data_IF_391416276785
#
_entry.id   IF_391416276785
#
_cell.length_a   1.000
_cell.length_b   1.000
_cell.length_c   1.000
_cell.angle_alpha   90.00
_cell.angle_beta   90.00
_cell.angle_gamma   90.00
#
_symmetry.space_group_name_H-M   'P 1'
#
loop_
_entity.id
_entity.type
_entity.pdbx_description
1 polymer ?
#
# COMPACT_ATOMS: atom_id res chain seq x y z
N UNK A 1 -36.20 -44.13 -14.17
CA UNK A 1 -35.42 -43.06 -13.21
C UNK A 1 -34.13 -43.55 -13.47
N UNK A 2 -32.86 -42.68 -13.93
CA UNK A 2 -31.71 -42.79 -13.60
C UNK A 2 -31.37 -41.44 -13.48
N UNK A 3 -30.27 -40.69 -12.86
CA UNK A 3 -30.25 -39.21 -13.14
C UNK A 3 -28.76 -39.14 -13.25
N UNK A 4 -28.42 -38.72 -14.15
CA UNK A 4 -26.71 -38.20 -14.35
C UNK A 4 -26.79 -36.46 -14.53
N UNK A 5 -25.52 -36.78 -13.61
CA UNK A 5 -25.51 -34.91 -12.56
C UNK A 5 -24.66 -34.23 -14.07
N UNK A 6 -25.38 -32.65 -14.16
CA UNK A 6 -24.91 -32.29 -15.07
C UNK A 6 -23.12 -31.59 -14.26
N UNK A 7 -22.60 -31.74 -15.37
CA UNK A 7 -20.64 -30.90 -14.68
C UNK A 7 -21.64 -29.41 -14.67
N UNK A 8 -20.40 -29.10 -13.24
CA UNK A 8 -20.87 -27.51 -13.39
C UNK A 8 -19.69 -26.71 -14.40
N UNK A 9 -20.47 -25.48 -14.79
CA UNK A 9 -19.17 -24.30 -15.68
C UNK A 9 -18.86 -23.52 -14.72
N UNK A 10 -17.46 -23.10 -14.84
CA UNK A 10 -16.62 -21.97 -14.00
C UNK A 10 -17.36 -20.19 -14.14
N UNK A 11 -17.68 -19.88 -13.27
CA UNK A 11 -17.78 -18.63 -13.27
C UNK A 11 -16.88 -17.77 -14.47
N UNK A 12 -17.71 -17.40 -15.75
CA UNK A 12 -16.47 -16.60 -16.53
C UNK A 12 -16.35 -15.45 -15.70
N UNK A 13 -14.89 -14.63 -15.79
CA UNK A 13 -14.58 -13.39 -15.54
C UNK A 13 -15.13 -12.50 -16.08
N UNK A 14 -15.46 -11.20 -15.48
CA UNK A 14 -16.16 -10.47 -15.48
C UNK A 14 -14.91 -8.96 -16.38
N UNK A 15 -14.92 -9.05 -17.68
CA UNK A 15 -14.18 -8.34 -18.54
C UNK A 15 -14.22 -7.11 -18.18
N UNK A 16 -13.77 -6.15 -17.69
CA UNK A 16 -14.00 -4.37 -17.59
C UNK A 16 -14.32 -4.04 -19.11
N UNK A 17 -15.61 -3.53 -19.24
CA UNK A 17 -15.93 -2.54 -20.30
C UNK A 17 -15.51 -1.53 -20.22
N UNK A 18 -14.61 -1.03 -21.59
CA UNK A 18 -13.93 0.06 -21.51
C UNK A 18 -14.74 1.01 -22.49
N UNK A 19 -15.15 2.07 -21.24
CA UNK A 19 -16.34 3.53 -21.73
C UNK A 19 -15.01 4.40 -22.75
N UNK A 20 -15.45 5.07 -23.39
CA UNK A 20 -14.38 5.86 -23.90
C UNK A 20 -15.01 7.35 -23.56
N UNK A 21 -14.48 7.65 -22.62
CA UNK A 21 -14.53 9.20 -22.32
C UNK A 21 -13.61 9.65 -21.85
N UNK A 22 -12.79 10.62 -21.77
CA UNK A 22 -11.50 10.71 -20.88
C UNK A 22 -11.91 11.75 -20.35
N UNK A 23 -10.95 12.32 -19.37
CA UNK A 23 -10.67 13.13 -17.87
C UNK A 23 -12.13 12.69 -16.78
N UNK A 24 -10.89 11.72 -16.25
CA UNK A 24 -10.89 11.78 -14.84
C UNK A 24 -10.39 10.55 -14.24
N UNK A 25 -9.40 9.88 -15.16
CA UNK A 25 -8.40 8.95 -14.40
C UNK A 25 -6.95 9.22 -14.14
N UNK A 26 -6.64 10.32 -14.17
CA UNK A 26 -5.48 10.63 -13.84
C UNK A 26 -5.16 10.57 -12.30
N UNK A 27 -6.05 11.11 -11.68
CA UNK A 27 -6.11 11.98 -10.12
C UNK A 27 -6.16 10.44 -9.07
N UNK A 28 -6.96 8.97 -9.64
CA UNK A 28 -6.86 8.14 -8.89
C UNK A 28 -5.70 7.22 -9.25
N UNK A 29 -5.05 7.38 -10.21
CA UNK A 29 -3.75 7.26 -10.25
C UNK A 29 -2.79 7.43 -10.09
N UNK A 30 -2.52 8.98 -9.34
CA UNK A 30 -1.59 9.32 -8.66
C UNK A 30 -1.27 8.63 -7.16
N UNK A 31 -2.56 8.24 -6.50
CA UNK A 31 -2.39 8.09 -5.03
C UNK A 31 -2.21 6.42 -5.03
N UNK A 32 -2.94 5.67 -6.62
CA UNK A 32 -2.14 4.18 -6.69
C UNK A 32 -0.50 4.42 -6.96
N UNK A 33 -0.17 5.35 -8.06
CA UNK A 33 1.46 5.55 -7.56
C UNK A 33 2.11 6.14 -6.12
N UNK A 34 1.08 6.84 -5.31
CA UNK A 34 1.95 6.79 -4.31
C UNK A 34 1.71 5.84 -2.93
N UNK A 35 1.21 4.77 -3.61
CA UNK A 35 1.16 3.74 -2.76
C UNK A 35 2.23 2.63 -3.24
N UNK A 36 2.68 2.39 -4.47
CA UNK A 36 3.03 1.47 -5.27
C UNK A 36 4.72 2.26 -4.81
N UNK A 37 4.63 3.51 -4.76
CA UNK A 37 6.45 4.06 -4.25
C UNK A 37 6.64 4.10 -2.98
N UNK A 38 5.54 3.67 -2.03
CA UNK A 38 5.61 2.93 -0.70
C UNK A 38 6.27 1.56 -0.53
N UNK A 39 5.03 0.59 -1.68
CA UNK A 39 5.56 -0.63 -1.37
C UNK A 39 7.20 -0.88 -2.10
N UNK A 40 7.18 -0.21 -2.91
CA UNK A 40 8.46 -0.08 -3.18
C UNK A 40 9.66 0.32 -2.21
N UNK A 41 9.60 1.28 -1.74
CA UNK A 41 10.43 1.81 -0.76
C UNK A 41 10.59 0.73 0.28
N UNK A 42 9.45 0.11 0.46
CA UNK A 42 9.57 -1.39 2.15
C UNK A 42 10.15 -2.34 1.50
N UNK A 43 9.88 -2.65 0.21
CA UNK A 43 10.52 -3.92 -0.51
C UNK A 43 11.98 -3.48 -1.13
N UNK A 44 12.45 -2.32 -0.85
CA UNK A 44 14.25 -1.96 -0.89
C UNK A 44 14.28 -2.06 0.40
N UNK A 45 14.23 -1.39 1.19
CA UNK A 45 14.14 -1.55 2.78
C UNK A 45 14.62 -3.12 3.21
N UNK A 46 13.19 -3.55 3.55
CA UNK A 46 13.60 -4.93 3.57
C UNK A 46 14.93 -5.85 2.73
N UNK A 47 14.65 -5.43 2.04
CA UNK A 47 15.89 -6.29 0.56
C UNK A 47 17.56 -5.84 1.42
N UNK A 48 17.54 -4.45 2.08
CA UNK A 48 18.64 -3.86 2.13
C UNK A 48 18.69 -4.91 3.58
N UNK A 49 18.18 -4.28 4.59
CA UNK A 49 18.20 -5.58 5.63
C UNK A 49 18.10 -6.88 6.05
N UNK A 50 17.71 -7.46 4.64
CA UNK A 50 18.31 -8.50 4.28
C UNK A 50 19.71 -9.06 3.94
N UNK A 51 20.40 -8.04 3.44
CA UNK A 51 22.03 -8.05 3.26
C UNK A 51 22.82 -7.72 4.02
N UNK A 52 22.34 -7.02 5.23
CA UNK A 52 23.04 -6.45 6.20
C UNK A 52 22.76 -7.89 7.42
N UNK A 53 22.03 -8.41 6.94
CA UNK A 53 21.67 -9.85 8.40
C UNK A 53 22.13 -10.74 7.48
N UNK A 54 22.48 -11.05 6.37
CA UNK A 54 23.51 -12.05 5.72
C UNK A 54 25.02 -11.43 6.10
N UNK A 55 25.00 -9.95 5.74
CA UNK A 55 26.42 -10.07 5.89
C UNK A 55 26.80 -10.43 7.44
N UNK A 56 25.88 -9.91 8.31
CA UNK A 56 26.05 -9.70 10.13
C UNK A 56 26.40 -11.76 10.50
N UNK A 57 25.56 -12.36 9.46
CA UNK A 57 25.76 -13.94 10.07
C UNK A 57 27.11 -14.31 9.58
N UNK A 58 27.56 -14.10 8.37
CA UNK A 58 28.92 -14.09 7.51
C UNK A 58 29.80 -13.68 8.21
N UNK A 59 29.89 -12.82 9.14
CA UNK A 59 31.21 -11.57 9.83
C UNK A 59 31.00 -12.36 11.38
N UNK A 60 29.40 -13.15 11.85
CA UNK A 60 29.83 -14.40 12.54
C UNK A 60 30.16 -15.47 12.28
N UNK A 61 29.72 -15.87 11.33
CA UNK A 61 30.62 -17.59 10.56
C UNK A 61 32.06 -17.10 10.64
N UNK A 62 32.64 -16.08 10.54
CA UNK A 62 33.95 -15.60 10.09
C UNK A 62 34.46 -15.49 11.64
N UNK A 63 34.14 -14.93 12.67
CA UNK A 63 34.69 -14.38 13.89
C UNK A 63 34.50 -16.34 14.78
N UNK A 64 33.21 -16.93 14.25
CA UNK A 64 33.48 -18.29 15.01
C UNK A 64 34.60 -19.31 14.17
N UNK A 65 35.03 -18.68 12.84
CA UNK A 65 35.80 -20.38 12.14
C UNK A 65 37.01 -19.89 12.96
N UNK A 66 37.34 -18.50 13.18
CA UNK A 66 38.91 -17.83 13.80
C UNK A 66 38.88 -17.96 15.06
N UNK A 67 38.08 -18.09 15.88
CA UNK A 67 37.81 -18.62 17.08
C UNK A 67 37.97 -20.26 17.17
N UNK A 68 37.50 -21.01 16.10
CA UNK A 68 37.56 -22.41 16.59
C UNK A 68 39.46 -22.88 16.31
N UNK A 69 39.80 -21.65 15.25
CA UNK A 69 41.36 -22.22 14.49
C UNK A 69 42.34 -21.65 16.02
N UNK A 70 42.21 -20.52 16.63
CA UNK A 70 42.69 -20.01 17.62
C UNK A 70 42.46 -21.35 18.72
N UNK A 71 41.78 -21.73 19.12
CA UNK A 71 41.30 -23.20 20.12
C UNK A 71 42.01 -24.00 19.48
N UNK A 72 42.01 -24.21 18.73
CA UNK A 72 42.97 -25.73 17.50
C UNK A 72 44.23 -25.48 17.47
N UNK A 73 44.61 -24.46 18.11
CA UNK A 73 46.01 -23.82 18.03
C UNK A 73 46.83 -24.63 19.24
N UNK A 74 47.55 -25.49 19.21
CA UNK A 74 47.96 -26.29 20.41
C UNK A 74 49.35 -25.11 20.89
N UNK A 75 49.50 -24.67 22.36
CA UNK A 75 50.37 -23.41 23.23
C UNK A 75 51.44 -24.72 23.00
N UNK A 76 52.55 -23.89 22.31
CA UNK A 76 53.77 -25.00 22.58
C UNK A 76 54.88 -24.59 23.25
N UNK A 77 54.43 -26.06 23.85
CA UNK A 77 55.59 -26.28 25.38
C UNK A 77 56.99 -26.12 25.10
N UNK A 78 57.86 -25.20 24.90
CA UNK A 78 59.18 -25.49 24.10
C UNK A 78 59.86 -24.86 25.53
N UNK A 79 60.63 -26.02 26.10
CA UNK A 79 62.34 -26.23 26.52
C UNK A 79 62.46 -25.33 27.84
N UNK A 80 63.13 -26.54 28.75
CA UNK A 80 64.37 -26.33 29.65
C UNK A 80 64.66 -28.23 29.99
N UNK A 81 65.70 -28.02 28.77
CA UNK A 81 67.00 -29.40 29.20
C UNK A 81 68.19 -28.49 29.87
N UNK A 82 68.66 -30.05 30.75
CA UNK A 82 69.97 -29.24 31.36
C UNK A 82 71.47 -29.46 30.58
N UNK A 83 72.34 -29.34 31.36
CA UNK A 83 73.22 -28.82 32.34
C UNK A 83 74.65 -27.97 31.97
N UNK A 84 75.49 -27.79 32.74
CA UNK A 84 76.72 -28.73 33.45
C UNK A 84 77.21 -28.18 34.81
N UNK A 85 78.22 -29.09 35.14
CA UNK A 85 78.42 -29.22 36.37
C UNK A 85 80.10 -28.48 37.17
N UNK A 86 80.18 -28.11 38.14
CA UNK A 86 81.80 -27.37 38.69
C UNK A 86 81.79 -26.89 39.89
N UNK A 87 82.73 -27.57 40.39
CA UNK A 87 83.41 -27.50 41.84
C UNK A 87 83.79 -26.45 41.77
N UNK A 88 84.30 -26.42 43.50
CA UNK A 88 85.30 -25.73 44.19
C UNK A 88 85.54 -24.19 43.63
N UNK A 89 86.05 -23.02 44.60
CA UNK A 89 86.65 -23.05 45.83
C UNK A 89 86.43 -21.79 46.24
N UNK A 90 86.62 -21.49 48.16
CA UNK A 90 86.89 -20.19 48.75
C UNK A 90 88.05 -19.60 48.44
N UNK A 91 87.95 -18.49 47.60
CA UNK A 91 88.50 -17.52 48.92
C UNK A 91 88.47 -15.99 48.14
N UNK A 92 88.12 -15.12 48.95
CA UNK A 92 89.23 -14.29 49.20
C UNK A 92 88.64 -12.75 48.65
N UNK A 93 87.63 -11.72 48.65
CA UNK A 93 87.71 -9.98 48.74
C UNK A 93 86.77 -9.41 48.23
N UNK A 94 86.38 -8.54 48.59
CA UNK A 94 85.92 -7.26 48.06
C UNK A 94 84.73 -6.58 47.48
N UNK A 95 83.60 -6.43 48.73
CA UNK A 95 82.82 -5.33 48.34
C UNK A 95 83.11 -5.04 46.79
N UNK A 96 81.88 -5.19 45.66
CA UNK A 96 81.60 -4.38 45.21
C UNK A 96 79.93 -4.91 45.41
N UNK A 97 79.27 -3.62 45.46
CA UNK A 97 77.42 -4.06 45.86
C UNK A 97 77.00 -3.05 44.43
N UNK A 98 77.16 -4.18 43.15
CA UNK A 98 76.48 -3.29 42.11
C UNK A 98 75.10 -2.50 42.48
N UNK A 99 75.53 -1.81 41.84
CA UNK A 99 74.40 -0.83 41.83
C UNK A 99 72.86 -0.64 41.49
N UNK A 100 73.20 -1.72 40.37
CA UNK A 100 72.21 -1.92 38.84
C UNK A 100 71.44 -3.33 39.10
N UNK A 101 71.72 -4.00 40.24
CA UNK A 101 70.44 -4.93 40.57
C UNK A 101 69.00 -4.60 41.13
N UNK A 102 68.59 -3.88 40.41
CA UNK A 102 67.04 -3.68 41.15
C UNK A 102 66.82 -4.66 41.76
N UNK A 103 66.09 -4.19 43.00
CA UNK A 103 66.03 -5.49 43.89
C UNK A 103 64.84 -6.63 42.97
N UNK A 104 64.45 -7.45 43.48
CA UNK A 104 63.57 -8.20 42.07
C UNK A 104 62.37 -7.92 43.11
N UNK A 105 62.00 -7.14 44.19
CA UNK A 105 60.81 -6.73 44.85
C UNK A 105 60.25 -5.20 43.89
N UNK A 106 61.03 -4.23 43.84
CA UNK A 106 60.85 -3.48 43.03
C UNK A 106 60.34 -3.56 41.51
N UNK A 107 60.99 -4.79 40.63
CA UNK A 107 60.88 -5.72 39.23
C UNK A 107 59.34 -5.93 39.34
N UNK A 108 59.12 -6.23 40.77
CA UNK A 108 57.70 -7.06 40.52
C UNK A 108 57.00 -5.98 40.55
N UNK A 109 57.08 -4.99 41.66
CA UNK A 109 55.89 -3.72 41.58
C UNK A 109 55.87 -3.10 40.78
N UNK A 110 56.64 -2.80 39.94
CA UNK A 110 56.56 -2.26 38.46
C UNK A 110 55.51 -3.37 37.69
N UNK A 111 56.22 -4.40 37.27
CA UNK A 111 55.15 -5.59 36.36
C UNK A 111 53.72 -5.37 37.09
N UNK A 112 53.70 -5.54 38.62
CA UNK A 112 52.41 -5.05 39.05
C UNK A 112 51.40 -3.87 38.85
N UNK A 113 51.96 -2.72 39.24
CA UNK A 113 51.36 -1.15 38.58
C UNK A 113 51.29 -1.46 37.15
N UNK A 114 52.15 -2.13 36.04
CA UNK A 114 51.82 -1.73 34.66
C UNK A 114 50.74 -2.65 34.35
N UNK A 115 50.41 -4.13 35.13
CA UNK A 115 49.16 -5.14 34.77
C UNK A 115 47.91 -4.04 35.79
N UNK A 116 48.30 -3.27 36.23
CA UNK A 116 46.90 -2.40 36.91
C UNK A 116 46.44 -1.38 36.01
N UNK A 117 47.72 -0.83 35.35
CA UNK A 117 47.53 0.57 34.54
C UNK A 117 46.97 -0.31 33.31
N UNK A 118 46.97 -1.52 32.78
CA UNK A 118 46.77 -1.93 31.86
C UNK A 118 44.94 -2.61 31.73
N UNK A 119 44.43 -3.01 33.04
CA UNK A 119 43.38 -3.21 33.63
C UNK A 119 42.59 -1.98 33.49
N UNK A 120 42.90 -0.61 33.99
CA UNK A 120 42.18 0.26 34.38
C UNK A 120 42.20 1.36 33.14
N UNK A 121 43.07 0.98 31.98
CA UNK A 121 42.71 0.89 30.61
C UNK A 121 41.74 0.52 29.85
N UNK A 122 41.94 -0.82 30.21
CA UNK A 122 40.39 -1.64 29.95
C UNK A 122 39.15 -1.37 30.31
N UNK A 123 39.05 -1.05 31.55
CA UNK A 123 38.03 -0.33 32.05
C UNK A 123 37.12 0.72 31.57
N UNK A 124 38.32 1.86 31.54
CA UNK A 124 37.63 3.02 30.58
C UNK A 124 37.69 2.83 29.05
N UNK A 125 38.26 1.77 28.51
CA UNK A 125 37.74 1.52 27.18
C UNK A 125 35.89 0.82 26.98
N UNK A 126 35.66 -0.07 27.96
CA UNK A 126 34.53 -0.62 28.73
C UNK A 126 33.96 0.32 28.97
N UNK A 127 34.08 1.64 29.76
CA UNK A 127 33.33 2.66 29.95
C UNK A 127 32.63 3.13 28.84
N UNK A 128 33.70 4.08 28.16
CA UNK A 128 33.37 4.74 26.83
C UNK A 128 32.64 3.76 25.41
N UNK A 129 32.64 2.79 25.85
CA UNK A 129 31.52 1.29 24.84
C UNK A 129 30.76 1.26 24.97
N UNK A 130 30.00 0.93 26.74
CA UNK A 130 29.07 0.80 26.88
C UNK A 130 28.08 2.16 27.58
N UNK A 131 29.35 3.52 27.46
CA UNK A 131 27.99 5.01 27.15
C UNK A 131 27.71 4.93 25.45
N UNK A 132 28.45 5.05 24.97
CA UNK A 132 28.19 5.23 23.34
C UNK A 132 27.08 4.14 22.98
N UNK A 133 27.27 2.27 23.42
CA UNK A 133 25.81 2.34 22.88
C UNK A 133 24.60 2.05 23.74
N UNK A 134 24.80 2.67 25.01
CA UNK A 134 23.46 3.24 25.84
C UNK A 134 22.86 4.55 24.75
N UNK A 135 23.67 5.40 24.62
CA UNK A 135 22.83 6.57 23.87
C UNK A 135 22.42 6.24 22.49
N UNK A 136 23.25 5.00 21.93
CA UNK A 136 22.88 4.46 20.30
C UNK A 136 21.45 3.42 20.97
N UNK A 137 21.12 2.84 22.04
CA UNK A 137 19.88 2.50 22.35
C UNK A 137 19.09 3.39 22.73
N UNK A 138 19.14 4.35 23.66
CA UNK A 138 18.26 5.20 23.72
C UNK A 138 18.02 6.32 22.62
N UNK A 139 18.74 6.65 21.68
CA UNK A 139 18.21 7.10 20.29
C UNK A 139 17.31 6.60 19.33
N UNK A 140 17.91 5.48 19.67
CA UNK A 140 17.26 3.99 18.63
C UNK A 140 15.70 4.22 18.95
N UNK A 141 15.46 3.66 20.13
CA UNK A 141 14.27 3.57 21.06
C UNK A 141 13.38 4.96 21.05
N UNK A 142 13.87 6.14 20.95
CA UNK A 142 13.23 7.59 20.47
C UNK A 142 12.93 7.56 18.86
N UNK A 143 13.87 7.29 18.08
CA UNK A 143 13.55 7.29 16.75
C UNK A 143 12.26 6.03 16.34
N UNK A 144 12.44 5.28 16.79
CA UNK A 144 11.29 4.08 16.61
C UNK A 144 10.12 4.18 16.94
N UNK A 145 9.71 5.36 17.96
CA UNK A 145 8.80 5.26 18.75
C UNK A 145 8.06 6.67 17.97
N UNK A 146 8.92 7.85 17.57
CA UNK A 146 8.68 8.68 16.49
C UNK A 146 7.95 8.58 15.30
N UNK A 147 9.15 7.21 14.43
CA UNK A 147 8.52 6.31 13.42
C UNK A 147 6.99 5.63 13.86
N UNK A 148 7.19 5.16 14.86
CA UNK A 148 5.41 4.61 14.84
C UNK A 148 4.20 5.16 15.04
N UNK A 149 4.82 6.24 15.42
CA UNK A 149 3.49 7.30 16.01
C UNK A 149 3.09 8.15 14.33
N UNK A 150 4.26 8.60 14.09
CA UNK A 150 3.76 9.06 12.91
C UNK A 150 3.54 8.49 11.57
N UNK A 151 3.49 6.88 11.64
CA UNK A 151 3.13 5.96 10.46
C UNK A 151 1.26 5.61 10.86
N UNK A 152 1.20 5.56 12.59
CA UNK A 152 0.00 5.49 13.10
C UNK A 152 -1.02 6.62 12.44
N UNK A 153 -0.57 7.84 12.76
CA UNK A 153 -1.01 8.66 12.80
C UNK A 153 -1.42 9.24 11.22
N UNK A 154 -0.70 9.36 10.06
CA UNK A 154 -0.61 8.70 8.89
C UNK A 154 -1.68 7.96 7.92
N UNK A 155 -1.38 6.99 8.68
CA UNK A 155 -3.11 5.61 8.25
C UNK A 155 -4.24 6.52 9.35
N UNK A 156 -4.45 6.38 10.50
CA UNK A 156 -5.68 7.20 10.65
C UNK A 156 -6.08 8.38 9.63
N UNK A 157 -5.31 9.43 9.20
CA UNK A 157 -5.73 10.12 8.75
C UNK A 157 -6.39 10.08 7.05
N UNK A 158 -5.35 9.15 6.66
CA UNK A 158 -5.68 8.35 5.35
C UNK A 158 -7.41 7.90 5.15
N UNK A 159 -7.48 6.89 6.55
CA UNK A 159 -8.91 6.44 6.36
C UNK A 159 -9.91 7.38 6.98
N UNK A 160 -9.63 8.29 7.53
CA UNK A 160 -10.26 9.21 7.54
C UNK A 160 -10.74 10.46 6.53
N UNK A 161 -9.84 10.51 5.80
CA UNK A 161 -9.66 11.03 3.86
C UNK A 161 -10.61 10.39 3.35
N UNK A 162 -10.69 8.84 3.18
CA UNK A 162 -11.43 7.50 2.74
C UNK A 162 -12.76 7.81 3.19
N UNK A 163 -13.09 7.70 4.80
CA UNK A 163 -14.19 8.02 4.67
C UNK A 163 -14.65 9.30 4.38
N UNK A 164 -14.68 10.44 3.96
CA UNK A 164 -14.82 11.66 3.93
C UNK A 164 -14.62 11.51 2.60
N UNK A 165 -14.34 11.18 1.74
CA UNK A 165 -14.49 11.11 0.14
C UNK A 165 -15.42 10.33 -0.17
N UNK A 166 -15.67 8.98 0.81
CA UNK A 166 -16.72 7.88 0.35
C UNK A 166 -18.15 8.34 0.26
N UNK A 167 -18.28 9.45 1.74
CA UNK A 167 -19.18 10.12 1.93
C UNK A 167 -19.54 10.99 0.85
N UNK A 168 -18.66 12.34 0.14
CA UNK A 168 -19.15 12.89 -0.32
C UNK A 168 -19.16 12.36 -2.19
N UNK A 169 -18.69 11.30 -2.54
CA UNK A 169 -19.35 10.56 -3.58
C UNK A 169 -20.48 9.83 -3.45
N UNK A 170 -21.22 9.88 -2.49
CA UNK A 170 -22.59 9.49 -1.96
C UNK A 170 -23.59 10.34 -2.37
N UNK A 171 -23.01 11.62 -1.40
CA UNK A 171 -24.00 12.88 -1.47
C UNK A 171 -24.05 13.29 -2.64
N UNK A 172 -23.00 13.06 -3.67
CA UNK A 172 -23.13 13.89 -5.08
C UNK A 172 -24.06 12.57 -5.79
N UNK A 173 -23.45 11.42 -5.34
CA UNK A 173 -24.80 10.64 -6.30
C UNK A 173 -26.21 10.78 -6.40
N UNK A 174 -26.13 11.17 -4.83
CA UNK A 174 -27.77 11.16 -4.38
C UNK A 174 -28.02 12.75 -4.79
N UNK A 175 -27.49 13.52 -5.07
CA UNK A 175 -27.72 14.98 -5.53
C UNK A 175 -28.26 14.96 -7.51
N UNK A 176 -27.09 14.08 -7.83
CA UNK A 176 -27.73 13.74 -9.87
C UNK A 176 -28.27 13.16 -9.57
N UNK A 177 -28.96 11.82 -8.88
CA UNK A 177 -30.15 11.21 -8.92
C UNK A 177 -31.53 12.02 -8.94
N UNK A 178 -31.52 13.08 -7.78
CA UNK A 178 -32.40 14.06 -7.46
C UNK A 178 -32.62 15.18 -8.48
N UNK A 179 -31.81 15.39 -9.33
CA UNK A 179 -31.79 15.96 -10.60
C UNK A 179 -31.81 15.90 -11.56
N UNK A 180 -32.13 14.02 -11.74
CA UNK A 180 -32.53 13.38 -12.76
C UNK A 180 -33.36 13.53 -12.91
N UNK A 181 -34.60 12.98 -11.61
CA UNK A 181 -35.61 12.68 -11.51
C UNK A 181 -36.30 13.90 -11.58
N UNK A 182 -36.13 14.83 -11.52
CA UNK A 182 -36.79 16.67 -11.38
C UNK A 182 -36.46 16.38 -13.26
N UNK A 183 -35.36 16.61 -13.89
CA UNK A 183 -35.41 16.70 -15.36
C UNK A 183 -36.54 15.83 -15.92
N UNK A 184 -36.57 14.16 -15.74
CA UNK A 184 -37.33 13.93 -16.00
C UNK A 184 -38.63 13.58 -15.68
N UNK A 185 -38.98 13.93 -14.95
CA UNK A 185 -40.45 15.01 -14.55
C UNK A 185 -40.68 15.92 -15.27
N UNK A 186 -40.22 17.10 -15.49
CA UNK A 186 -39.82 17.77 -16.54
C UNK A 186 -40.30 17.61 -17.56
N UNK A 187 -39.23 16.68 -18.06
CA UNK A 187 -39.70 16.32 -19.52
C UNK A 187 -41.12 15.19 -19.84
N UNK A 188 -41.34 14.77 -19.12
CA UNK A 188 -42.72 14.12 -19.15
C UNK A 188 -44.15 15.27 -19.03
N UNK A 189 -43.98 16.24 -18.12
CA UNK A 189 -45.16 17.70 -18.03
C UNK A 189 -44.74 17.65 -19.01
N UNK A 190 -43.70 18.46 -19.76
CA UNK A 190 -43.41 18.93 -21.37
C UNK A 190 -44.13 18.28 -22.49
N UNK A 191 -43.75 17.14 -22.36
CA UNK A 191 -44.85 16.38 -23.23
C UNK A 191 -45.96 16.30 -23.26
N UNK A 192 -46.42 15.89 -22.10
CA UNK A 192 -48.10 15.85 -21.73
C UNK A 192 -48.72 17.15 -22.33
N UNK A 193 -48.17 18.78 -21.63
CA UNK A 193 -48.23 19.68 -22.65
C UNK A 193 -48.65 19.78 -23.70
N UNK A 194 -47.62 19.50 -24.45
CA UNK A 194 -47.54 19.68 -25.88
C UNK A 194 -48.69 18.72 -26.55
N UNK A 195 -49.23 17.38 -25.84
CA UNK A 195 -49.98 16.30 -26.48
C UNK A 195 -51.09 17.04 -26.47
N UNK A 196 -51.53 17.55 -24.83
CA UNK A 196 -52.92 18.49 -24.96
C UNK A 196 -53.03 19.65 -25.94
N UNK A 197 -52.11 20.30 -25.96
CA UNK A 197 -52.30 21.01 -27.35
C UNK A 197 -52.42 20.63 -28.44
N UNK A 198 -51.70 19.72 -29.09
CA UNK A 198 -52.27 19.02 -30.09
C UNK A 198 -53.47 18.14 -30.16
N UNK A 199 -53.82 18.03 -29.20
CA UNK A 199 -55.18 17.04 -28.81
C UNK A 199 -56.46 17.88 -29.01
N UNK A 200 -56.55 19.39 -28.94
CA UNK A 200 -57.27 20.03 -29.25
C UNK A 200 -57.70 20.35 -30.73
N UNK A 201 -56.73 20.66 -31.60
CA UNK A 201 -56.95 20.66 -33.08
C UNK A 201 -56.97 19.36 -33.54
N UNK A 202 -56.35 18.26 -33.20
CA UNK A 202 -56.72 16.96 -33.97
C UNK A 202 -58.58 16.62 -33.48
N UNK A 203 -59.28 16.98 -32.48
CA UNK A 203 -60.20 16.38 -31.55
C UNK A 203 -61.54 17.52 -32.80
N UNK A 204 -60.50 18.48 -32.98
CA UNK A 204 -62.14 19.20 -33.76
C UNK A 204 -62.17 18.93 -35.64
N UNK A 205 -60.66 18.27 -35.85
CA UNK A 205 -61.06 18.17 -37.52
C UNK A 205 -61.47 16.76 -37.39
N UNK A 206 -61.18 15.67 -36.36
CA UNK A 206 -62.04 14.13 -36.03
C UNK A 206 -63.42 14.29 -36.31
N UNK A 207 -63.87 15.45 -35.07
CA UNK A 207 -65.27 15.81 -34.92
C UNK A 207 -65.79 16.09 -36.71
N UNK A 208 -65.15 16.92 -37.38
CA UNK A 208 -65.77 17.34 -38.47
C UNK A 208 -65.55 16.10 -39.69
N UNK A 209 -64.98 15.54 -39.45
CA UNK A 209 -64.11 14.56 -40.52
C UNK A 209 -66.15 13.50 -40.15
N UNK A 210 -66.14 13.30 -38.71
CA UNK A 210 -67.56 12.41 -38.66
C UNK A 210 -69.15 13.02 -39.03
N UNK A 211 -68.97 14.50 -38.79
CA UNK A 211 -70.00 14.88 -39.27
C UNK A 211 -70.13 14.71 -40.89
N UNK A 212 -68.92 14.96 -41.52
CA UNK A 212 -69.17 14.84 -43.40
C UNK A 212 -69.47 13.48 -43.67
N UNK A 213 -68.92 12.57 -42.59
CA UNK A 213 -69.20 10.86 -43.17
C UNK A 213 -70.53 10.81 -42.92
N UNK A 214 -70.62 11.53 -41.46
CA UNK A 214 -72.64 11.43 -41.19
C UNK A 214 -73.39 11.82 -42.50
N UNK A 215 -73.20 13.09 -42.85
CA UNK A 215 -73.73 13.99 -43.37
C UNK A 215 -73.65 12.42 -45.00
N UNK A 216 -72.84 12.38 -45.46
CA UNK A 216 -72.63 11.42 -47.15
C UNK A 216 -73.27 10.23 -46.93
N UNK A 217 -73.23 9.83 -45.32
CA UNK A 217 -74.52 8.51 -45.17
C UNK A 217 -75.69 8.98 -45.24
N UNK A 218 -76.11 10.04 -44.81
CA UNK A 218 -77.49 10.18 -44.99
C UNK A 218 -78.14 10.73 -46.17
N UNK A 219 -76.65 11.19 -47.06
CA UNK A 219 -77.39 11.42 -48.52
C UNK A 219 -76.93 10.07 -49.22
N UNK A 220 -76.88 8.82 -48.86
CA UNK A 220 -76.68 7.53 -49.40
C UNK A 220 -75.16 7.68 -50.47
N UNK A 221 -74.42 8.58 -50.64
CA UNK A 221 -72.72 8.99 -50.81
C UNK A 221 -72.34 7.38 -50.53
N UNK A 222 -71.55 6.57 -51.48
CA UNK A 222 -70.15 5.88 -50.93
C UNK A 222 -69.61 6.66 -50.10
N UNK A 223 -69.00 5.52 -49.07
CA UNK A 223 -67.73 6.59 -48.42
C UNK A 223 -66.18 6.73 -48.76
N UNK A 224 -65.93 7.87 -48.47
CA UNK A 224 -64.46 8.39 -49.05
C UNK A 224 -63.36 7.40 -48.61
N UNK A 225 -62.37 7.26 -49.92
CA UNK A 225 -60.99 6.65 -49.29
C UNK A 225 -60.67 7.94 -48.26
N UNK A 226 -59.95 6.67 -47.19
CA UNK A 226 -59.23 7.58 -45.89
C UNK A 226 -58.00 8.69 -46.39
N UNK A 227 -57.56 8.27 -47.52
CA UNK A 227 -56.65 9.44 -48.13
C UNK A 227 -57.12 10.40 -49.08
N UNK A 228 -58.24 9.88 -49.62
CA UNK A 228 -58.86 11.33 -50.12
C UNK A 228 -59.91 12.32 -48.97
N UNK A 229 -60.10 11.90 -47.77
CA UNK A 229 -60.68 12.77 -46.48
C UNK A 229 -59.98 13.70 -46.64
N UNK A 230 -60.54 15.05 -46.42
CA UNK A 230 -60.06 16.45 -46.31
C UNK A 230 -59.44 16.89 -44.66
N UNK A 231 -57.95 16.67 -44.56
CA UNK A 231 -57.40 16.64 -43.11
C UNK A 231 -57.01 15.11 -42.61
N UNK A 232 -56.82 14.31 -43.59
CA UNK A 232 -56.14 12.98 -43.51
C UNK A 232 -54.44 13.13 -43.28
N UNK A 233 -54.11 13.76 -44.22
CA UNK A 233 -52.34 14.51 -43.50
C UNK A 233 -52.52 14.56 -41.57
N UNK A 234 -53.03 14.92 -41.20
CA UNK A 234 -53.13 15.27 -39.76
C UNK A 234 -54.10 14.06 -39.41
N UNK A 235 -54.79 13.29 -39.58
CA UNK A 235 -55.22 12.66 -38.09
C UNK A 235 -54.96 10.69 -39.05
N UNK A 236 -53.73 10.87 -40.06
CA UNK A 236 -52.73 9.40 -40.18
C UNK A 236 -52.40 9.17 -38.95
N UNK A 237 -51.42 10.37 -38.75
CA UNK A 237 -50.57 9.74 -37.21
C UNK A 237 -51.11 9.58 -35.75
N UNK A 238 -52.77 9.43 -36.00
CA UNK A 238 -53.55 9.57 -34.45
C UNK A 238 -54.50 8.15 -35.05
N UNK A 239 -54.69 7.94 -36.65
CA UNK A 239 -55.06 6.32 -36.56
C UNK A 239 -53.78 5.55 -36.74
N UNK A 240 -52.71 5.87 -36.81
CA UNK A 240 -51.54 4.41 -36.45
C UNK A 240 -51.07 4.31 -35.36
N UNK A 241 -51.84 4.67 -34.24
CA UNK A 241 -51.45 4.15 -32.64
C UNK A 241 -53.16 3.61 -32.90
N UNK A 242 -52.96 2.22 -33.09
CA UNK A 242 -53.81 1.13 -32.70
C UNK A 242 -53.31 1.06 -30.63
N UNK A 243 -54.62 0.59 -30.30
CA UNK A 243 -53.50 0.52 -28.53
C UNK A 243 -53.18 -1.20 -28.33
N UNK A 244 -52.40 -1.62 -29.20
CA UNK A 244 -51.60 -2.62 -29.17
C UNK A 244 -50.77 -2.46 -28.54
N UNK A 245 -49.74 -1.37 -28.45
CA UNK A 245 -48.15 -1.18 -28.27
C UNK A 245 -48.02 -0.30 -27.29
N UNK A 246 -48.98 -0.65 -26.14
CA UNK A 246 -48.63 -0.83 -24.53
C UNK A 246 -49.14 -2.05 -23.86
#
# INVERSE_FOLDING_TARGET
MTNIPRPMIPPAASHPVAQPNGVSMAEANFQSLSHKMDLKHLYDMISELSEVLKDNHEMTRNIVSNAETIMKRPVPTENANTPPQGNGVNNSNTTTTDPDREPTWERKAKTLLQAREADNRLILEYENIIGIMVEQIRTYCQENNMNYFTTERRYRDLLQRERDTHLDLRLERDELHAKNTRYAQMIRTALNLRAQEDAAYIRVVAGLQNEVRGYRNALGLEPEAPEEEYGWEILKDVSGKSPSDD
#
